data_IF_679633419970
#
_entry.id   IF_679633419970
#
_cell.length_a   1.000
_cell.length_b   1.000
_cell.length_c   1.000
_cell.angle_alpha   90.00
_cell.angle_beta   90.00
_cell.angle_gamma   90.00
#
_symmetry.space_group_name_H-M   'P 1'
#
loop_
_entity.id
_entity.type
_entity.pdbx_description
1 polymer ?
#
# COMPACT_ATOMS: atom_id res chain seq x y z
N UNK A 1 22.12 10.18 -16.44
CA UNK A 1 21.08 9.10 -16.07
C UNK A 1 21.29 8.66 -14.88
N UNK A 2 20.70 8.71 -13.84
CA UNK A 2 20.42 7.71 -12.78
C UNK A 2 19.98 6.43 -12.64
N UNK A 3 20.47 5.28 -12.56
CA UNK A 3 19.64 4.17 -12.03
C UNK A 3 19.73 3.76 -10.50
N UNK A 4 18.41 3.83 -9.93
CA UNK A 4 18.46 3.09 -8.99
C UNK A 4 17.73 1.96 -8.32
N UNK A 5 18.29 1.84 -7.34
CA UNK A 5 17.39 0.33 -6.49
C UNK A 5 16.73 1.10 -5.51
N UNK A 6 15.01 1.05 -5.08
CA UNK A 6 14.45 1.67 -3.89
C UNK A 6 14.84 1.11 -2.77
N UNK A 7 14.83 -0.68 -2.87
CA UNK A 7 15.10 -1.26 -1.89
C UNK A 7 16.71 -1.23 -0.85
N UNK A 8 17.44 -0.31 -1.24
CA UNK A 8 19.07 -0.46 -1.52
C UNK A 8 19.05 1.17 0.00
N UNK A 9 17.66 1.79 -0.14
CA UNK A 9 17.13 3.30 0.61
C UNK A 9 16.21 2.73 1.50
N UNK A 10 15.59 1.69 1.53
CA UNK A 10 14.72 1.56 2.34
C UNK A 10 14.65 1.12 4.02
N UNK A 11 16.08 0.92 4.30
CA UNK A 11 16.49 0.14 5.38
C UNK A 11 18.05 0.89 6.04
N UNK A 12 17.94 2.69 6.01
CA UNK A 12 19.38 3.09 5.99
C UNK A 12 19.29 3.15 7.46
N UNK A 13 21.02 2.79 7.48
CA UNK A 13 21.24 3.03 9.31
C UNK A 13 20.91 4.13 9.19
N UNK A 14 20.63 4.68 10.81
CA UNK A 14 20.90 5.93 11.26
C UNK A 14 22.22 6.98 11.20
N UNK A 15 23.52 6.15 11.07
CA UNK A 15 24.72 6.67 11.02
C UNK A 15 25.23 6.93 9.36
N UNK A 16 23.77 6.68 8.26
CA UNK A 16 24.18 7.09 6.98
C UNK A 16 24.07 7.80 6.65
N UNK A 17 25.82 8.82 6.01
CA UNK A 17 25.77 10.03 5.14
C UNK A 17 24.31 10.75 5.18
N UNK A 18 24.64 11.91 5.17
CA UNK A 18 23.36 12.85 5.16
C UNK A 18 23.42 12.89 3.53
N UNK A 19 24.03 13.39 2.38
CA UNK A 19 24.25 12.78 1.17
C UNK A 19 23.28 12.07 0.70
N UNK A 20 23.55 10.16 1.29
CA UNK A 20 23.06 9.37 0.79
C UNK A 20 21.43 9.26 1.40
N UNK A 21 21.29 9.69 2.80
CA UNK A 21 19.69 9.75 2.92
C UNK A 21 19.03 10.60 2.34
N UNK A 22 19.73 12.11 1.89
CA UNK A 22 18.49 13.09 0.93
C UNK A 22 18.25 12.40 -0.48
N UNK A 23 19.28 10.97 -0.70
CA UNK A 23 18.93 10.50 -1.99
C UNK A 23 17.94 9.86 -1.85
N UNK A 24 17.79 8.63 -0.83
CA UNK A 24 16.67 8.33 -0.44
C UNK A 24 15.82 8.63 -0.79
N UNK A 25 15.52 9.71 0.48
CA UNK A 25 14.19 10.65 0.31
C UNK A 25 13.53 11.19 -0.67
N UNK A 26 14.57 12.13 -1.64
CA UNK A 26 14.33 11.71 -2.86
C UNK A 26 13.68 10.99 -4.18
N UNK A 27 14.63 9.77 -4.11
CA UNK A 27 13.76 8.76 -4.68
C UNK A 27 12.45 7.95 -4.20
N UNK A 28 12.29 7.93 -2.48
CA UNK A 28 10.96 7.78 -1.90
C UNK A 28 9.77 8.19 -2.57
N UNK A 29 10.26 9.78 -2.74
CA UNK A 29 8.99 10.95 -2.71
C UNK A 29 8.62 11.12 -4.48
N UNK A 30 9.72 10.37 -5.41
CA UNK A 30 9.72 10.08 -6.80
C UNK A 30 8.53 9.37 -7.13
N UNK A 31 8.93 7.98 -6.16
CA UNK A 31 7.81 6.63 -6.57
C UNK A 31 6.55 7.16 -5.73
N UNK A 32 6.37 7.78 -4.40
CA UNK A 32 4.75 8.20 -3.91
C UNK A 32 4.23 9.02 -5.11
N UNK A 33 5.02 9.99 -5.57
CA UNK A 33 4.37 11.32 -7.04
C UNK A 33 4.34 10.31 -7.82
N UNK A 34 5.15 9.07 -8.50
CA UNK A 34 4.48 8.71 -9.77
C UNK A 34 3.14 7.41 -9.91
N UNK A 35 3.31 6.59 -8.42
CA UNK A 35 2.37 6.18 -7.93
C UNK A 35 1.22 6.54 -7.45
N UNK A 36 0.97 7.91 -7.54
CA UNK A 36 -0.40 8.69 -6.58
C UNK A 36 -1.43 9.37 -8.17
N UNK A 37 -0.41 8.75 -9.43
CA UNK A 37 -1.13 9.06 -10.69
C UNK A 37 -1.55 8.68 -11.31
N UNK A 38 -1.65 8.48 -12.89
CA UNK A 38 -2.38 6.84 -13.72
C UNK A 38 -1.02 6.81 -14.02
N UNK A 39 -0.99 5.24 -13.92
CA UNK A 39 0.04 4.29 -15.01
C UNK A 39 -0.54 4.62 -16.38
N UNK A 40 1.07 4.54 -17.21
CA UNK A 40 1.14 4.78 -18.30
C UNK A 40 1.02 6.42 -18.83
N UNK A 41 0.49 7.60 -17.60
CA UNK A 41 0.93 8.85 -18.29
C UNK A 41 1.74 9.65 -17.60
N UNK A 42 2.57 10.28 -18.26
CA UNK A 42 3.84 11.08 -18.14
C UNK A 42 3.07 12.82 -17.49
N UNK A 43 3.57 12.86 -15.99
CA UNK A 43 2.96 13.53 -15.59
C UNK A 43 4.34 14.94 -14.94
N UNK A 44 3.74 16.13 -14.87
CA UNK A 44 4.92 16.91 -14.09
C UNK A 44 4.37 16.65 -12.63
N UNK A 45 4.98 16.36 -11.50
CA UNK A 45 4.98 16.94 -10.24
C UNK A 45 5.17 17.91 -9.35
N UNK A 46 5.02 18.44 -8.14
CA UNK A 46 5.22 18.97 -7.61
C UNK A 46 6.63 19.14 -6.88
N UNK A 47 7.29 18.22 -7.13
CA UNK A 47 9.10 17.90 -6.71
C UNK A 47 9.49 18.67 -7.48
N UNK A 48 10.76 19.11 -6.51
CA UNK A 48 11.40 20.29 -7.59
C UNK A 48 13.11 19.71 -7.94
N UNK A 49 13.27 19.81 -9.00
CA UNK A 49 14.88 19.30 -9.32
C UNK A 49 16.04 19.59 -7.94
N UNK A 50 16.66 18.77 -8.09
CA UNK A 50 17.89 18.41 -7.22
C UNK A 50 19.33 19.23 -7.87
N UNK A 51 19.59 19.28 -9.00
CA UNK A 51 20.45 19.83 -9.91
C UNK A 51 20.87 21.15 -9.26
N UNK A 52 22.13 21.13 -9.48
CA UNK A 52 22.12 22.82 -9.21
C UNK A 52 23.73 23.12 -10.72
N UNK A 53 22.79 23.09 -11.66
CA UNK A 53 23.80 23.53 -12.85
C UNK A 53 24.22 25.20 -12.46
N UNK A 54 25.04 25.09 -12.79
CA UNK A 54 26.26 26.59 -12.31
C UNK A 54 26.32 26.76 -11.42
N UNK A 55 26.25 26.25 -10.06
CA UNK A 55 26.12 26.57 -8.75
C UNK A 55 24.54 27.05 -8.33
N UNK A 56 23.31 27.14 -9.08
CA UNK A 56 22.22 27.75 -8.97
C UNK A 56 21.54 26.60 -8.69
N UNK A 57 20.08 26.36 -7.89
CA UNK A 57 19.35 25.67 -7.85
C UNK A 57 18.30 25.16 -9.61
N UNK A 58 18.11 24.66 -9.76
CA UNK A 58 17.61 24.26 -10.64
C UNK A 58 16.14 24.84 -10.41
N UNK A 59 15.29 25.56 -11.41
CA UNK A 59 14.04 25.95 -11.00
C UNK A 59 13.22 24.63 -11.30
N UNK A 60 13.61 23.72 -12.35
CA UNK A 60 12.65 22.39 -12.84
C UNK A 60 11.80 21.80 -12.17
N UNK A 61 10.70 21.21 -12.29
CA UNK A 61 9.84 19.98 -12.10
C UNK A 61 10.24 18.77 -12.37
N UNK A 62 10.21 17.38 -11.54
CA UNK A 62 10.32 16.24 -11.78
C UNK A 62 8.85 15.53 -12.55
N UNK A 63 9.34 15.58 -13.56
CA UNK A 63 8.41 14.43 -14.74
C UNK A 63 8.44 13.21 -14.38
N UNK A 64 7.53 12.13 -14.43
CA UNK A 64 7.49 11.04 -14.04
C UNK A 64 6.43 10.21 -14.97
N UNK A 65 6.73 9.20 -14.77
CA UNK A 65 5.91 7.60 -15.44
C UNK A 65 6.26 6.42 -15.36
N UNK A 66 5.21 5.80 -15.19
CA UNK A 66 5.70 4.68 -15.16
C UNK A 66 4.37 3.60 -15.77
N UNK A 67 4.47 2.30 -15.97
CA UNK A 67 3.71 1.07 -17.14
C UNK A 67 3.29 -0.03 -15.67
N UNK A 68 2.19 -0.54 -15.58
CA UNK A 68 2.07 -1.30 -15.38
C UNK A 68 2.85 -2.84 -15.45
N UNK A 69 3.50 -2.52 -16.37
CA UNK A 69 4.30 -3.87 -16.79
C UNK A 69 5.96 -4.05 -16.67
N UNK A 70 6.21 -2.44 -16.16
CA UNK A 70 7.56 -2.07 -16.19
C UNK A 70 7.90 -2.12 -14.97
N UNK A 71 8.95 -2.74 -14.74
CA UNK A 71 9.91 -2.96 -12.96
C UNK A 71 10.32 -1.65 -12.56
N UNK A 72 9.66 -0.70 -13.31
CA UNK A 72 10.86 0.60 -13.24
C UNK A 72 10.20 1.63 -13.00
N UNK A 73 10.23 2.73 -12.68
CA UNK A 73 9.58 4.38 -12.44
C UNK A 73 10.50 5.06 -13.23
N UNK A 74 10.43 5.50 -14.43
CA UNK A 74 11.01 6.70 -15.08
C UNK A 74 10.84 8.26 -14.97
N UNK A 75 12.02 9.11 -14.62
CA UNK A 75 11.73 10.53 -13.74
C UNK A 75 13.02 10.97 -15.23
N UNK A 76 12.34 12.40 -15.47
CA UNK A 76 13.23 13.45 -15.87
C UNK A 76 12.89 14.78 -15.17
N UNK A 77 14.28 15.34 -15.68
CA UNK A 77 13.89 17.11 -15.19
C UNK A 77 13.29 18.11 -16.23
N UNK A 78 12.03 18.86 -15.65
CA UNK A 78 11.62 19.80 -16.68
C UNK A 78 12.61 20.66 -17.59
N UNK A 79 13.25 21.03 -17.17
CA UNK A 79 14.17 21.97 -17.32
C UNK A 79 15.78 21.38 -17.47
N UNK A 80 16.71 20.54 -16.92
CA UNK A 80 18.02 20.70 -16.84
C UNK A 80 18.25 19.66 -17.67
N UNK A 81 17.02 18.38 -18.09
CA UNK A 81 17.58 17.20 -18.36
C UNK A 81 18.25 16.13 -17.63
N UNK A 82 18.08 16.15 -16.48
CA UNK A 82 18.86 15.62 -15.09
C UNK A 82 17.74 14.02 -15.25
N UNK A 83 17.78 12.67 -15.13
CA UNK A 83 17.24 12.07 -15.62
C UNK A 83 17.55 10.27 -14.70
N UNK A 84 16.49 9.40 -14.67
CA UNK A 84 17.00 8.47 -13.92
C UNK A 84 15.86 7.53 -13.95
N UNK A 85 15.98 6.20 -13.63
CA UNK A 85 14.97 5.09 -13.40
C UNK A 85 15.24 4.59 -12.03
N UNK A 86 14.01 4.27 -11.58
CA UNK A 86 14.02 3.44 -10.12
C UNK A 86 13.10 1.75 -10.12
N UNK A 87 13.97 0.83 -9.53
CA UNK A 87 12.92 -0.27 -9.72
C UNK A 87 13.10 -0.87 -8.43
N UNK A 88 12.58 -1.63 -7.95
CA UNK A 88 12.29 -2.48 -6.72
C UNK A 88 11.23 -1.30 -5.99
N UNK A 89 10.72 -0.71 -6.44
CA UNK A 89 9.75 0.31 -5.71
C UNK A 89 7.80 -0.41 -5.06
N UNK A 90 7.67 -1.47 -6.28
CA UNK A 90 6.56 -1.82 -5.98
C UNK A 90 6.73 -2.66 -4.23
N UNK A 91 5.13 -2.58 -4.00
CA UNK A 91 5.25 -3.09 -2.43
C UNK A 91 6.08 -2.44 -1.32
N UNK A 92 6.78 -1.60 -1.23
CA UNK A 92 7.80 0.04 -0.59
C UNK A 92 6.16 0.52 -0.08
N UNK A 93 6.94 1.50 0.80
CA UNK A 93 6.08 2.26 1.63
C UNK A 93 5.68 3.47 1.01
N UNK A 94 6.30 3.43 -0.55
CA UNK A 94 5.90 4.39 -1.40
C UNK A 94 5.63 4.63 -2.07
N UNK A 95 4.61 3.19 -2.45
CA UNK A 95 4.20 2.71 -3.48
C UNK A 95 2.54 2.96 -3.01
N UNK A 96 2.03 4.41 -3.30
CA UNK A 96 0.28 4.50 -3.30
C UNK A 96 -0.94 3.76 -3.83
N UNK A 97 0.13 2.65 -5.22
CA UNK A 97 -1.23 2.55 -5.90
C UNK A 97 -2.63 1.95 -4.91
N UNK A 98 -2.15 1.02 -3.86
CA UNK A 98 -3.12 0.52 -2.91
C UNK A 98 -3.66 1.35 -2.40
N UNK A 99 -3.35 2.28 -1.74
CA UNK A 99 -4.12 3.50 -1.17
C UNK A 99 -4.61 3.91 -2.28
N UNK A 100 -4.36 4.24 -3.40
CA UNK A 100 -5.45 4.91 -4.42
C UNK A 100 -6.23 3.86 -4.71
N UNK A 101 -6.55 2.56 -4.85
CA UNK A 101 -7.52 1.49 -5.42
C UNK A 101 -8.26 1.38 -4.44
N UNK A 102 -7.95 2.41 -2.76
CA UNK A 102 -8.72 2.01 -1.79
C UNK A 102 -9.48 3.13 -1.62
N UNK A 103 -9.29 4.06 -2.15
CA UNK A 103 -10.07 5.29 -2.57
C UNK A 103 -11.16 5.52 -3.84
N UNK A 104 -11.09 4.80 -4.36
CA UNK A 104 -11.57 4.28 -5.67
C UNK A 104 -13.02 3.00 -5.87
N UNK A 105 -12.41 2.51 -4.74
CA UNK A 105 -13.22 1.12 -4.65
C UNK A 105 -14.29 1.58 -3.85
N UNK A 106 -15.58 0.81 -3.90
CA UNK A 106 -16.42 0.97 -3.20
C UNK A 106 -16.25 0.65 -1.12
N UNK A 107 -16.58 1.10 -0.78
CA UNK A 107 -16.32 0.64 0.72
C UNK A 107 -17.68 0.27 1.03
N UNK A 108 -17.82 -0.96 1.66
CA UNK A 108 -19.15 -2.26 1.86
C UNK A 108 -18.89 -2.40 3.37
N UNK A 109 -20.53 -1.84 4.38
CA UNK A 109 -19.99 -2.52 5.61
C UNK A 109 -21.54 -3.41 5.92
N UNK A 110 -20.20 -4.52 5.98
CA UNK A 110 -20.25 -5.89 6.49
C UNK A 110 -21.05 -5.42 8.06
N UNK A 111 -22.25 -6.70 8.54
CA UNK A 111 -22.63 -6.94 9.88
C UNK A 111 -21.91 -8.22 10.42
N UNK A 112 -21.06 -8.36 11.43
CA UNK A 112 -20.76 -9.75 11.82
C UNK A 112 -20.75 -9.75 13.10
N UNK A 113 -21.07 -11.35 12.90
CA UNK A 113 -21.11 -11.30 15.43
C UNK A 113 -19.78 -11.16 16.06
N UNK A 114 -20.90 -10.90 17.04
CA UNK A 114 -19.11 -10.72 18.75
C UNK A 114 -17.85 -11.87 18.62
N UNK A 115 -18.21 -13.24 18.03
CA UNK A 115 -17.54 -13.92 17.65
C UNK A 115 -16.63 -14.02 16.74
N UNK A 116 -17.22 -13.74 15.57
CA UNK A 116 -16.07 -13.43 14.25
C UNK A 116 -15.14 -12.12 15.07
N UNK A 117 -15.79 -10.78 15.45
CA UNK A 117 -14.91 -9.89 15.73
C UNK A 117 -14.45 -9.66 16.57
N UNK A 118 -14.59 -10.94 17.19
CA UNK A 118 -13.11 -11.13 18.81
C UNK A 118 -11.89 -11.75 18.10
N UNK A 119 -12.37 -13.08 17.27
CA UNK A 119 -11.57 -13.62 16.33
C UNK A 119 -10.34 -13.26 15.13
N UNK A 120 -10.93 -12.06 14.36
CA UNK A 120 -10.39 -11.37 13.68
C UNK A 120 -9.38 -10.09 14.58
N UNK A 121 -9.57 -9.63 15.56
CA UNK A 121 -8.75 -9.19 16.43
C UNK A 121 -7.73 -9.95 16.76
N UNK A 122 -7.60 -10.84 16.55
CA UNK A 122 -6.62 -12.27 16.94
C UNK A 122 -5.54 -12.30 16.65
N UNK A 123 -6.10 -11.96 14.98
CA UNK A 123 -5.19 -12.26 13.76
C UNK A 123 -3.97 -12.01 13.89
N UNK A 124 -2.56 -12.86 13.72
CA UNK A 124 -1.23 -12.12 14.05
C UNK A 124 -0.70 -11.63 12.48
N UNK A 125 -1.06 -11.83 11.51
CA UNK A 125 -0.56 -11.64 10.39
C UNK A 125 -1.56 -10.47 9.32
N UNK A 126 -2.25 -9.49 9.91
CA UNK A 126 -3.01 -8.51 8.69
C UNK A 126 -2.28 -7.24 8.08
N UNK A 127 -3.01 -7.12 7.36
CA UNK A 127 -2.02 -6.02 6.39
C UNK A 127 -2.54 -5.09 7.49
N UNK A 128 -1.92 -3.64 6.82
CA UNK A 128 -1.79 -2.42 7.88
C UNK A 128 -3.36 -2.05 7.69
N UNK A 129 -4.06 -2.16 6.55
CA UNK A 129 -5.35 -1.76 5.60
C UNK A 129 -6.78 -2.66 6.42
N UNK A 130 -6.40 -3.80 6.03
CA UNK A 130 -7.22 -5.13 7.08
C UNK A 130 -7.25 -4.45 8.36
N UNK A 131 -6.03 -4.64 9.44
CA UNK A 131 -5.74 -4.03 10.81
C UNK A 131 -6.56 -2.85 11.07
N UNK A 132 -6.30 -1.83 10.54
CA UNK A 132 -7.19 -0.75 10.85
C UNK A 132 -8.89 -0.95 10.58
N UNK A 133 -9.35 -1.51 9.70
CA UNK A 133 -10.61 -2.31 9.29
C UNK A 133 -11.18 -2.81 10.51
N UNK A 134 -10.35 -4.15 10.81
CA UNK A 134 -11.00 -4.71 12.27
C UNK A 134 -11.07 -3.91 13.37
N UNK A 135 -9.98 -3.03 13.80
CA UNK A 135 -10.15 -2.31 14.75
C UNK A 135 -10.68 -1.13 15.09
N UNK A 136 -11.27 -1.12 14.19
CA UNK A 136 -12.05 0.26 13.82
C UNK A 136 -13.99 0.04 13.59
N UNK A 137 -14.12 -1.55 13.76
CA UNK A 137 -15.13 -1.83 14.05
C UNK A 137 -16.21 -1.87 14.75
N UNK A 138 -17.30 -0.93 14.72
CA UNK A 138 -18.59 -0.12 15.93
C UNK A 138 -19.61 -1.06 15.91
N UNK A 139 -19.94 -0.93 16.67
CA UNK A 139 -21.47 -1.16 17.45
C UNK A 139 -22.34 -0.18 16.69
N UNK A 140 -23.14 -0.72 16.47
CA UNK A 140 -24.43 0.12 15.96
C UNK A 140 -25.71 -0.65 15.67
N UNK A 141 -26.94 -0.17 16.40
CA UNK A 141 -27.99 -1.28 16.09
C UNK A 141 -28.20 -2.17 16.90
N UNK A 142 -26.92 -2.46 17.94
CA UNK A 142 -27.22 -3.76 18.62
C UNK A 142 -26.32 -4.72 17.38
N UNK A 143 -25.63 -4.23 16.76
CA UNK A 143 -24.80 -4.74 15.46
C UNK A 143 -23.75 -4.62 15.41
N UNK A 144 -22.55 -5.58 14.74
CA UNK A 144 -21.11 -4.73 14.76
C UNK A 144 -21.01 -4.81 13.05
N UNK A 145 -20.19 -3.67 12.75
CA UNK A 145 -20.26 -3.42 11.63
C UNK A 145 -18.92 -3.42 11.27
N UNK A 146 -18.29 -3.97 10.16
CA UNK A 146 -17.18 -3.70 9.77
C UNK A 146 -16.91 -3.14 8.48
N UNK A 147 -16.25 -1.97 7.81
CA UNK A 147 -16.05 -1.57 6.78
C UNK A 147 -14.67 -1.65 6.29
N UNK A 148 -14.93 -2.32 4.44
CA UNK A 148 -13.82 -3.17 3.81
C UNK A 148 -14.29 -2.45 2.53
N UNK A 149 -13.17 -2.58 1.83
CA UNK A 149 -13.55 -2.63 0.18
C UNK A 149 -12.99 -4.02 -0.14
N UNK A 150 -13.34 -4.14 -1.65
CA UNK A 150 -13.55 -5.08 -2.19
C UNK A 150 -12.28 -5.84 -1.44
N UNK A 151 -11.49 -5.61 -2.29
CA UNK A 151 -9.68 -5.82 -1.84
C UNK A 151 -9.38 -6.19 -0.35
N UNK A 152 -9.85 -5.34 0.42
CA UNK A 152 -9.52 -5.82 2.06
C UNK A 152 -10.13 -7.04 2.40
N UNK A 153 -11.37 -7.32 1.85
CA UNK A 153 -12.57 -8.30 2.31
C UNK A 153 -11.69 -9.52 1.88
N UNK A 154 -10.55 -9.37 0.11
CA UNK A 154 -10.74 -10.65 -0.27
C UNK A 154 -8.89 -11.08 0.62
N UNK A 155 -8.47 -10.06 1.05
CA UNK A 155 -7.32 -10.09 2.20
C UNK A 155 -7.88 -10.48 3.20
N UNK A 156 -8.36 -9.87 3.60
CA UNK A 156 -8.85 -10.63 4.82
C UNK A 156 -9.15 -11.83 4.88
N UNK A 157 -10.19 -12.60 4.20
CA UNK A 157 -10.53 -13.93 3.86
C UNK A 157 -9.51 -14.80 3.53
N UNK A 158 -8.32 -14.33 2.77
CA UNK A 158 -6.77 -15.29 2.63
C UNK A 158 -6.12 -14.92 4.35
N UNK A 159 -6.04 -14.14 5.25
CA UNK A 159 -5.72 -14.50 6.11
C UNK A 159 -5.82 -15.07 6.83
N UNK A 160 -7.85 -15.28 7.53
CA UNK A 160 -8.22 -16.05 8.18
C UNK A 160 -7.86 -17.34 7.66
N UNK A 161 -8.05 -17.42 6.45
CA UNK A 161 -7.71 -18.88 5.81
C UNK A 161 -6.52 -19.50 6.40
N UNK A 162 -5.61 -18.48 6.04
CA UNK A 162 -4.04 -18.84 6.25
C UNK A 162 -3.81 -19.04 7.61
N UNK A 163 -4.03 -18.60 8.66
CA UNK A 163 -4.07 -18.74 10.08
C UNK A 163 -4.80 -19.75 10.41
N UNK A 164 -6.06 -19.99 10.06
CA UNK A 164 -6.71 -21.35 10.08
C UNK A 164 -5.91 -22.92 9.87
N UNK A 165 -5.52 -22.67 8.69
CA UNK A 165 -4.31 -24.11 8.41
C UNK A 165 -3.26 -24.33 9.17
N UNK A 166 -2.60 -23.03 9.91
CA UNK A 166 -1.79 -23.53 10.61
C UNK A 166 -1.82 -23.62 12.15
N UNK A 167 -3.39 -23.72 12.48
CA UNK A 167 -3.57 -23.28 13.80
C UNK A 167 -3.56 -24.43 14.73
N UNK A 168 -2.60 -24.83 15.58
CA UNK A 168 -2.51 -26.41 16.29
C UNK A 168 -3.75 -26.44 17.49
N UNK A 169 -4.35 -25.50 17.87
CA UNK A 169 -5.22 -25.31 18.54
C UNK A 169 -6.57 -25.86 17.93
N UNK A 170 -7.89 -26.92 18.08
CA UNK A 170 -8.70 -27.09 17.06
C UNK A 170 -10.08 -25.90 17.67
N UNK A 171 -10.17 -25.49 19.21
CA UNK A 171 -11.00 -24.57 19.39
C UNK A 171 -10.66 -23.28 19.11
N UNK A 172 -9.70 -23.26 18.62
CA UNK A 172 -9.22 -21.58 17.90
C UNK A 172 -9.49 -21.55 16.44
N UNK A 173 -9.02 -22.79 15.84
CA UNK A 173 -8.93 -23.29 14.59
C UNK A 173 -10.70 -23.28 13.90
N UNK A 174 -11.50 -23.70 14.69
CA UNK A 174 -13.18 -23.91 14.57
C UNK A 174 -13.70 -22.41 14.65
N UNK A 175 -13.00 -21.51 15.26
CA UNK A 175 -13.68 -20.35 15.44
C UNK A 175 -12.77 -19.52 14.10
N UNK A 176 -11.61 -19.64 13.93
CA UNK A 176 -11.10 -19.19 12.42
C UNK A 176 -11.92 -19.76 11.10
N UNK A 177 -12.50 -20.80 11.15
CA UNK A 177 -13.54 -21.55 9.96
C UNK A 177 -14.38 -20.77 10.19
N UNK A 178 -15.12 -20.64 11.25
CA UNK A 178 -16.60 -20.12 11.32
C UNK A 178 -16.35 -18.72 10.85
N UNK A 179 -15.75 -17.81 11.14
CA UNK A 179 -15.12 -16.47 10.71
C UNK A 179 -15.42 -16.38 8.92
N UNK A 180 -14.10 -17.21 8.89
CA UNK A 180 -14.07 -18.01 7.39
C UNK A 180 -15.05 -17.32 6.36
N UNK A 181 -15.63 -18.85 7.13
CA UNK A 181 -17.30 -18.72 6.21
C UNK A 181 -18.65 -17.88 6.43
N UNK A 182 -18.71 -17.12 7.73
CA UNK A 182 -18.95 -15.77 7.39
C UNK A 182 -18.60 -14.83 6.91
N UNK A 183 -17.20 -14.26 6.51
CA UNK A 183 -17.00 -13.38 5.73
C UNK A 183 -17.29 -13.59 3.95
N UNK A 184 -17.01 -15.57 3.59
CA UNK A 184 -16.78 -16.00 2.77
C UNK A 184 -18.53 -15.89 2.17
N UNK A 185 -19.24 -16.01 3.06
CA UNK A 185 -21.05 -15.86 2.57
C UNK A 185 -21.18 -14.35 2.34
N UNK A 186 -20.93 -13.77 3.04
CA UNK A 186 -20.84 -11.76 2.35
C UNK A 186 -20.82 -11.83 1.13
N UNK A 187 -19.06 -12.13 1.02
CA UNK A 187 -18.24 -12.07 -0.42
C UNK A 187 -19.41 -12.55 -1.53
N UNK A 188 -19.79 -13.57 -1.29
CA UNK A 188 -21.26 -14.48 -2.41
C UNK A 188 -22.36 -13.91 -2.43
N UNK A 189 -22.88 -13.38 -1.29
CA UNK A 189 -24.17 -12.78 -1.39
C UNK A 189 -24.38 -10.69 -1.96
N UNK A 190 -23.39 -10.23 -1.72
CA UNK A 190 -23.22 -9.09 -2.14
C UNK A 190 -23.11 -8.83 -3.66
N UNK A 191 -22.93 -9.86 -4.82
CA UNK A 191 -22.55 -9.69 -5.76
C UNK A 191 -21.47 -9.36 -6.73
N UNK A 192 -20.45 -9.16 -5.53
CA UNK A 192 -18.73 -8.95 -5.46
C UNK A 192 -18.32 -9.62 -7.07
#
# INVERSE_FOLDING_TARGET
MLVADLHHFLDLSPDTPGPARRLGEHLANIVAAATAGDAHTAWETALPCRRRPANRRCPGRIIVIYTQQETSISWRCSLCGDDGAISNWAGSPFDLRRQRLALTESVHEIVIDDQTAAILRTLSFLDIDCQRAVFAIRTRDNSLHLALTDSDLDELIGAVAAEANHEPNWRRQQRLDAAFDALNTVANTSGW
#
